data_IF_206493169427
#
_entry.id   IF_206493169427
#
_cell.length_a   1.000
_cell.length_b   1.000
_cell.length_c   1.000
_cell.angle_alpha   90.00
_cell.angle_beta   90.00
_cell.angle_gamma   90.00
#
_symmetry.space_group_name_H-M   'P 1'
#
loop_
_entity.id
_entity.type
_entity.pdbx_description
1 polymer ?
#
# COMPACT_ATOMS: atom_id res chain seq x y z
N UNK A 1 45.58 28.67 -75.20
CA UNK A 1 46.31 27.53 -75.16
C UNK A 1 46.33 26.80 -73.73
N UNK A 2 46.43 25.89 -72.79
CA UNK A 2 45.21 24.43 -73.58
C UNK A 2 44.54 23.93 -72.55
N UNK A 3 43.79 22.37 -72.65
CA UNK A 3 43.07 21.84 -73.61
C UNK A 3 42.35 20.80 -72.48
N UNK A 4 41.01 20.13 -73.43
CA UNK A 4 39.86 20.50 -75.01
C UNK A 4 39.12 19.68 -74.63
N UNK A 5 38.03 20.32 -74.81
CA UNK A 5 36.89 19.11 -74.74
C UNK A 5 36.39 18.23 -75.72
N UNK A 6 36.20 17.04 -76.37
CA UNK A 6 35.94 16.73 -77.72
C UNK A 6 34.67 15.46 -76.71
N UNK A 7 33.64 16.23 -77.12
CA UNK A 7 32.21 15.09 -77.32
C UNK A 7 32.42 13.66 -78.43
N UNK A 8 31.73 12.68 -78.56
CA UNK A 8 31.64 11.99 -79.26
C UNK A 8 30.51 11.25 -79.20
N UNK A 9 29.87 10.90 -80.48
CA UNK A 9 28.41 10.57 -80.34
C UNK A 9 27.96 8.99 -79.82
N UNK A 10 27.04 8.53 -79.69
CA UNK A 10 26.29 7.19 -79.28
C UNK A 10 26.52 6.57 -80.34
N UNK A 11 26.77 4.91 -80.32
CA UNK A 11 25.61 4.21 -81.00
C UNK A 11 26.07 2.51 -80.50
N UNK A 12 25.44 2.15 -79.06
CA UNK A 12 24.94 0.28 -79.48
C UNK A 12 24.22 -0.06 -78.57
N UNK A 13 23.27 -0.88 -78.45
CA UNK A 13 22.45 -2.53 -77.83
C UNK A 13 22.24 -1.99 -76.50
N UNK A 14 20.96 -2.25 -75.66
CA UNK A 14 20.81 -2.62 -74.59
C UNK A 14 20.41 -4.19 -74.36
N UNK A 15 21.41 -4.88 -73.41
CA UNK A 15 19.92 -6.72 -73.01
C UNK A 15 20.62 -5.86 -71.52
N UNK A 16 19.84 -6.69 -70.80
CA UNK A 16 19.54 -7.19 -69.19
C UNK A 16 19.97 -6.29 -67.83
N UNK A 17 19.47 -6.23 -66.88
CA UNK A 17 18.37 -6.98 -66.64
C UNK A 17 18.61 -7.39 -65.21
N UNK A 18 17.49 -7.02 -64.62
CA UNK A 18 16.80 -7.34 -63.29
C UNK A 18 17.47 -6.79 -62.04
N UNK A 19 17.70 -5.51 -61.16
CA UNK A 19 17.19 -5.31 -59.85
C UNK A 19 18.33 -5.32 -59.27
N UNK A 20 18.28 -3.83 -57.98
CA UNK A 20 19.31 -3.36 -57.32
C UNK A 20 18.36 -4.29 -55.92
N UNK A 21 19.03 -4.80 -55.06
CA UNK A 21 18.74 -4.83 -53.55
C UNK A 21 18.72 -3.91 -52.63
N UNK A 22 17.67 -3.80 -52.20
CA UNK A 22 17.50 -2.55 -50.98
C UNK A 22 18.62 -2.69 -50.07
N UNK A 23 19.50 -1.29 -50.11
CA UNK A 23 20.55 -1.20 -48.92
C UNK A 23 20.15 -1.86 -47.44
N UNK A 24 20.67 -2.94 -46.66
CA UNK A 24 20.02 -3.12 -45.40
C UNK A 24 20.72 -1.74 -44.27
N UNK A 25 19.88 -1.68 -43.75
CA UNK A 25 20.22 -0.26 -42.51
C UNK A 25 20.52 -1.16 -41.28
N UNK A 26 21.70 -1.28 -41.09
CA UNK A 26 21.99 -1.65 -39.91
C UNK A 26 21.80 -0.61 -38.88
N UNK A 27 21.31 -0.43 -37.77
CA UNK A 27 20.35 0.18 -36.82
C UNK A 27 21.83 0.77 -36.49
N UNK A 28 21.84 1.97 -36.02
CA UNK A 28 23.05 2.58 -35.30
C UNK A 28 22.61 2.26 -33.73
N UNK A 29 23.76 1.49 -33.13
CA UNK A 29 23.35 1.49 -31.67
C UNK A 29 23.72 2.69 -31.27
N UNK A 30 23.12 3.78 -30.55
CA UNK A 30 22.94 5.10 -29.92
C UNK A 30 24.50 4.73 -29.00
N UNK A 31 25.72 5.31 -29.67
CA UNK A 31 26.64 5.32 -28.66
C UNK A 31 26.06 6.32 -27.30
N UNK A 32 25.87 6.78 -27.20
CA UNK A 32 25.02 7.57 -26.06
C UNK A 32 24.87 6.91 -24.81
N UNK A 33 24.18 6.45 -25.00
CA UNK A 33 23.53 5.39 -23.77
C UNK A 33 24.13 3.99 -23.77
N UNK A 34 25.24 3.55 -24.81
CA UNK A 34 25.94 2.66 -24.17
C UNK A 34 27.03 3.21 -23.22
N UNK A 35 27.71 4.57 -23.18
CA UNK A 35 28.54 4.96 -22.61
C UNK A 35 27.71 5.17 -21.14
N UNK A 36 26.61 5.97 -21.18
CA UNK A 36 26.01 6.39 -20.15
C UNK A 36 25.77 4.71 -19.12
N UNK A 37 25.18 4.21 -19.57
CA UNK A 37 25.04 2.98 -19.00
C UNK A 37 26.49 2.08 -18.47
N UNK A 38 27.48 2.14 -19.72
CA UNK A 38 28.77 1.73 -19.02
C UNK A 38 28.93 2.51 -17.84
N UNK A 39 29.25 4.12 -17.55
CA UNK A 39 29.13 4.67 -16.61
C UNK A 39 28.58 4.60 -15.51
N UNK A 40 27.29 4.49 -15.16
CA UNK A 40 26.06 4.08 -14.48
C UNK A 40 26.79 2.96 -13.70
N UNK A 41 27.27 1.95 -14.42
CA UNK A 41 27.70 0.98 -13.86
C UNK A 41 29.18 0.45 -13.34
N UNK A 42 29.83 1.63 -13.84
CA UNK A 42 31.10 1.52 -12.98
C UNK A 42 30.85 2.35 -11.57
N UNK A 43 30.46 3.15 -11.96
CA UNK A 43 29.84 4.10 -10.25
C UNK A 43 29.04 3.01 -9.48
N UNK A 44 28.37 2.59 -9.73
CA UNK A 44 27.26 2.09 -9.11
C UNK A 44 28.22 0.72 -8.43
N UNK A 45 29.12 -0.18 -9.13
CA UNK A 45 30.34 -0.52 -8.88
C UNK A 45 31.41 -0.39 -7.70
N UNK A 46 31.77 0.72 -8.05
CA UNK A 46 32.85 1.63 -6.91
C UNK A 46 32.21 2.12 -5.79
N UNK A 47 30.59 2.42 -5.38
CA UNK A 47 29.96 2.68 -4.42
C UNK A 47 29.90 1.25 -3.41
N UNK A 48 29.38 -0.03 -4.53
CA UNK A 48 28.86 -1.07 -3.77
C UNK A 48 30.33 -1.76 -3.08
N UNK A 49 31.88 -1.56 -3.87
CA UNK A 49 32.70 -1.97 -3.09
C UNK A 49 33.48 -1.05 -1.82
N UNK A 50 32.85 0.04 -1.71
CA UNK A 50 33.44 1.21 -0.81
C UNK A 50 32.16 0.67 0.53
N UNK A 51 31.32 0.87 0.05
CA UNK A 51 29.67 0.28 0.63
C UNK A 51 30.45 -0.85 1.60
N UNK A 52 31.26 -2.19 1.36
CA UNK A 52 31.51 -3.05 1.34
C UNK A 52 32.45 -3.05 2.55
N UNK A 53 33.72 -2.14 2.32
CA UNK A 53 34.70 -2.21 3.07
C UNK A 53 34.19 -1.29 4.20
N UNK A 54 33.58 -0.32 4.46
CA UNK A 54 32.95 -0.02 5.16
C UNK A 54 32.13 -0.82 6.33
N UNK A 55 31.38 -1.52 5.59
CA UNK A 55 30.69 -2.81 6.31
C UNK A 55 31.53 -3.60 7.16
N UNK A 56 33.11 -3.79 6.37
CA UNK A 56 33.60 -5.13 7.14
C UNK A 56 34.46 -4.01 8.03
N UNK A 57 34.57 -3.12 8.06
CA UNK A 57 35.10 -2.58 9.53
C UNK A 57 34.05 -2.52 10.31
N UNK A 58 32.86 -2.28 10.33
CA UNK A 58 31.52 -2.05 11.44
C UNK A 58 31.63 -3.15 11.50
N UNK A 59 31.11 -4.09 10.71
CA UNK A 59 31.04 -5.58 11.43
C UNK A 59 32.49 -5.73 12.26
N UNK A 60 33.60 -5.88 11.71
CA UNK A 60 34.68 -6.10 12.32
C UNK A 60 35.29 -5.54 13.87
N UNK A 61 34.57 -4.15 14.30
CA UNK A 61 34.44 -3.54 15.34
C UNK A 61 33.58 -4.24 16.44
N UNK A 62 32.33 -4.52 15.67
CA UNK A 62 31.36 -4.99 16.75
C UNK A 62 31.22 -6.79 16.87
N UNK A 63 32.01 -7.46 15.83
CA UNK A 63 32.40 -8.68 16.57
C UNK A 63 33.25 -8.80 17.04
N UNK A 64 33.46 -8.12 18.58
CA UNK A 64 34.31 -8.70 19.41
C UNK A 64 34.28 -9.96 19.80
N UNK A 65 35.68 -10.87 20.10
CA UNK A 65 35.33 -12.18 21.14
C UNK A 65 34.47 -12.10 22.07
N UNK A 66 33.81 -11.04 22.63
CA UNK A 66 32.83 -11.58 23.78
C UNK A 66 31.49 -11.28 23.47
N UNK A 67 31.15 -10.96 22.11
CA UNK A 67 29.63 -10.56 21.54
C UNK A 67 29.72 -12.08 20.75
N UNK A 68 30.88 -12.36 20.20
CA UNK A 68 30.96 -13.53 19.80
C UNK A 68 31.08 -15.21 20.52
N UNK A 69 31.34 -15.11 21.32
CA UNK A 69 31.18 -15.67 22.98
C UNK A 69 29.42 -16.00 23.25
N UNK A 70 28.98 -14.73 23.60
CA UNK A 70 27.19 -14.52 23.99
C UNK A 70 26.97 -15.43 22.44
N UNK A 71 27.10 -14.59 21.15
CA UNK A 71 26.29 -15.51 20.47
C UNK A 71 26.43 -17.07 20.37
N UNK A 72 27.06 -17.28 20.64
CA UNK A 72 27.08 -18.81 20.49
C UNK A 72 26.96 -19.79 21.66
N UNK A 73 27.01 -19.02 22.84
CA UNK A 73 26.34 -19.63 24.18
C UNK A 73 24.42 -19.09 23.74
N UNK A 74 23.80 -18.43 23.61
CA UNK A 74 22.60 -18.53 22.50
C UNK A 74 22.21 -19.45 21.80
N UNK A 75 22.84 -19.50 20.75
CA UNK A 75 22.78 -20.54 19.69
C UNK A 75 22.75 -21.76 20.24
N UNK A 76 23.71 -22.20 21.39
CA UNK A 76 23.54 -23.32 22.13
C UNK A 76 22.19 -23.78 22.75
N UNK A 77 22.27 -22.46 23.61
CA UNK A 77 20.94 -23.03 24.62
C UNK A 77 19.42 -22.82 23.20
N UNK A 78 19.29 -22.27 22.19
CA UNK A 78 18.04 -22.52 21.16
C UNK A 78 18.44 -23.59 20.98
N UNK A 79 19.66 -24.28 20.58
CA UNK A 79 19.53 -26.07 20.18
C UNK A 79 19.42 -26.69 20.78
N UNK A 80 19.40 -26.48 22.26
CA UNK A 80 19.04 -27.78 23.34
C UNK A 80 17.24 -27.98 23.66
N UNK A 81 16.92 -26.32 23.51
CA UNK A 81 15.40 -26.00 23.59
C UNK A 81 14.59 -26.54 22.43
N UNK A 82 15.27 -26.78 21.27
CA UNK A 82 14.79 -27.26 19.99
C UNK A 82 14.76 -28.98 19.81
N UNK A 83 16.23 -29.80 21.14
CA UNK A 83 16.38 -30.96 21.03
C UNK A 83 15.30 -31.98 22.23
N UNK A 84 14.47 -30.91 22.79
CA UNK A 84 13.53 -31.78 24.05
C UNK A 84 12.37 -31.12 24.01
N UNK A 85 11.61 -31.81 22.85
CA UNK A 85 9.77 -30.89 23.06
C UNK A 85 9.01 -32.53 23.88
N UNK A 86 9.33 -32.07 25.43
CA UNK A 86 8.17 -32.57 26.24
C UNK A 86 8.35 -33.65 26.40
N UNK A 87 8.12 -34.36 27.65
CA UNK A 87 6.35 -35.02 27.27
C UNK A 87 5.88 -34.55 28.61
N UNK A 88 4.16 -34.52 28.22
CA UNK A 88 3.38 -34.59 29.83
C UNK A 88 3.52 -35.72 30.31
N UNK A 89 3.76 -35.23 31.81
CA UNK A 89 3.67 -36.59 32.73
C UNK A 89 2.92 -36.25 34.02
N UNK A 90 1.25 -35.99 33.85
CA UNK A 90 0.51 -35.46 34.66
C UNK A 90 0.19 -36.69 36.33
N UNK A 91 0.72 -36.25 37.42
CA UNK A 91 0.26 -36.62 38.63
C UNK A 91 -0.61 -35.19 39.29
N UNK A 92 -1.34 -35.47 39.97
CA UNK A 92 -2.33 -33.84 40.59
C UNK A 92 -1.93 -33.84 41.87
N UNK A 93 -2.20 -32.61 42.24
CA UNK A 93 -2.66 -31.98 43.05
C UNK A 93 -1.51 -31.37 44.62
N UNK A 94 -1.44 -30.03 44.08
CA UNK A 94 -1.79 -28.78 44.99
C UNK A 94 -2.03 -27.51 44.27
N UNK A 95 -2.47 -27.18 44.97
CA UNK A 95 -2.98 -25.57 44.19
C UNK A 95 -1.93 -24.13 45.45
N UNK A 96 -1.09 -23.95 44.65
CA UNK A 96 -0.41 -22.28 45.28
C UNK A 96 -1.04 -21.26 44.59
N UNK A 97 -1.48 -20.14 44.68
CA UNK A 97 -1.38 -18.91 43.85
C UNK A 97 -1.22 -18.36 43.67
N UNK A 98 -0.06 -18.36 42.92
CA UNK A 98 1.21 -17.26 42.27
C UNK A 98 1.82 -18.14 41.05
N UNK A 99 2.28 -17.05 40.38
CA UNK A 99 3.42 -17.51 39.31
C UNK A 99 2.51 -18.22 38.08
N UNK A 100 1.70 -17.91 37.30
CA UNK A 100 1.18 -18.15 36.00
C UNK A 100 1.10 -16.92 35.03
N UNK A 101 1.45 -15.61 35.39
CA UNK A 101 1.42 -14.37 34.01
C UNK A 101 3.52 -14.15 33.99
N UNK A 102 4.04 -14.83 32.92
CA UNK A 102 5.06 -14.57 32.24
C UNK A 102 4.73 -15.03 30.73
N UNK A 103 4.20 -15.65 30.52
CA UNK A 103 4.60 -16.40 29.20
C UNK A 103 3.55 -15.96 27.69
N UNK A 104 2.67 -14.95 28.00
CA UNK A 104 1.69 -14.35 27.41
C UNK A 104 1.62 -13.15 26.22
N UNK A 105 2.95 -11.95 26.65
CA UNK A 105 3.11 -10.76 26.45
C UNK A 105 3.92 -10.61 25.31
N UNK A 106 4.71 -11.89 25.04
CA UNK A 106 5.80 -11.18 23.62
C UNK A 106 5.04 -10.72 21.83
N UNK A 107 3.41 -10.95 22.08
CA UNK A 107 2.81 -11.06 20.61
C UNK A 107 1.60 -9.84 21.32
N UNK A 108 1.53 -9.05 21.98
CA UNK A 108 0.51 -7.58 22.35
C UNK A 108 0.93 -7.17 21.11
N UNK A 109 0.05 -6.15 20.34
CA UNK A 109 0.01 -5.31 19.49
C UNK A 109 0.33 -4.09 19.84
N UNK A 110 1.06 -3.07 19.86
CA UNK A 110 1.78 -2.30 20.31
C UNK A 110 0.21 -0.91 20.33
N UNK A 111 0.48 -0.47 21.87
CA UNK A 111 -0.78 0.38 22.46
C UNK A 111 -0.76 1.40 21.48
N UNK A 112 -2.14 1.84 21.11
CA UNK A 112 -2.31 2.96 20.68
C UNK A 112 -2.21 3.82 21.38
N UNK A 113 -1.50 5.10 20.51
CA UNK A 113 -1.04 6.52 21.13
C UNK A 113 -2.63 7.05 21.64
N UNK A 114 -3.46 7.33 20.68
CA UNK A 114 -4.71 7.52 20.85
C UNK A 114 -5.59 6.58 21.36
N UNK A 115 -6.07 6.04 22.19
CA UNK A 115 -6.96 5.25 22.78
C UNK A 115 -8.56 5.42 21.93
N UNK A 116 -8.88 6.32 21.50
CA UNK A 116 -10.31 6.45 20.67
C UNK A 116 -9.91 7.02 19.44
N UNK A 117 -11.15 6.58 18.72
CA UNK A 117 -11.22 8.01 17.59
C UNK A 117 -11.52 9.22 17.62
N UNK A 118 -12.50 9.82 19.10
CA UNK A 118 -12.34 11.05 19.27
C UNK A 118 -11.51 11.53 19.90
N UNK A 119 -10.28 11.20 20.57
CA UNK A 119 -9.02 11.36 21.35
C UNK A 119 -8.29 11.80 19.85
N UNK A 120 -8.20 10.74 18.94
CA UNK A 120 -7.61 10.78 17.73
C UNK A 120 -7.67 12.34 16.63
N UNK A 121 -9.21 12.60 16.55
CA UNK A 121 -9.92 13.74 15.65
C UNK A 121 -9.66 15.01 16.03
N UNK A 122 -10.09 15.00 18.08
CA UNK A 122 -9.57 16.32 18.60
C UNK A 122 -8.38 16.23 18.69
N UNK A 123 -7.34 15.45 19.51
CA UNK A 123 -6.03 15.82 19.66
C UNK A 123 -4.88 15.91 18.55
N UNK A 124 -5.77 15.13 17.65
CA UNK A 124 -4.17 15.19 16.49
C UNK A 124 -4.69 15.75 15.10
N UNK A 125 -6.26 15.12 14.55
CA UNK A 125 -6.52 15.84 13.16
C UNK A 125 -6.85 17.19 13.30
N UNK A 126 -7.52 17.84 14.30
CA UNK A 126 -7.89 19.04 14.14
C UNK A 126 -6.89 20.11 14.22
N UNK A 127 -5.58 19.75 14.92
CA UNK A 127 -4.19 20.12 15.60
C UNK A 127 -3.78 20.39 14.09
N UNK A 128 -3.71 19.12 13.19
CA UNK A 128 -2.85 19.11 12.01
C UNK A 128 -3.41 20.02 11.09
N UNK A 129 -4.76 19.57 10.57
CA UNK A 129 -5.63 19.54 9.22
C UNK A 129 -6.47 21.18 9.41
N UNK A 130 -5.65 21.63 9.07
CA UNK A 130 -6.00 23.76 9.40
C UNK A 130 -6.61 24.01 8.22
N UNK A 131 -7.97 24.41 7.23
CA UNK A 131 -9.00 24.96 6.72
C UNK A 131 -9.58 25.94 7.08
N UNK A 132 -9.55 26.60 6.17
CA UNK A 132 -10.73 27.65 6.46
C UNK A 132 -12.16 27.30 6.43
N UNK A 133 -12.50 26.81 7.50
CA UNK A 133 -14.47 26.26 7.57
C UNK A 133 -15.51 27.10 8.62
N UNK A 134 -14.78 28.02 9.37
CA UNK A 134 -15.57 29.15 9.96
C UNK A 134 -15.86 30.71 9.34
N UNK A 135 -15.12 30.73 8.37
CA UNK A 135 -15.17 32.14 7.89
C UNK A 135 -16.31 32.52 7.26
N UNK A 136 -17.39 33.49 7.19
CA UNK A 136 -18.85 33.81 5.91
C UNK A 136 -18.43 33.41 4.91
N UNK A 137 -18.67 32.19 4.32
CA UNK A 137 -19.15 31.74 3.24
C UNK A 137 -18.13 31.10 2.33
N UNK A 138 -16.95 30.81 3.53
CA UNK A 138 -16.10 29.45 3.89
C UNK A 138 -16.86 27.86 3.21
N UNK A 139 -17.95 27.52 3.60
CA UNK A 139 -19.13 26.80 3.58
C UNK A 139 -19.25 26.57 1.61
N UNK A 140 -19.12 27.19 1.16
CA UNK A 140 -18.98 27.31 -0.31
C UNK A 140 -17.78 26.38 -1.01
N UNK A 141 -16.57 26.07 -0.10
CA UNK A 141 -15.32 25.85 -1.08
C UNK A 141 -14.51 24.66 0.12
N UNK A 142 -14.93 24.86 1.40
CA UNK A 142 -15.27 23.46 2.76
C UNK A 142 -16.33 23.63 3.09
N UNK A 143 -16.64 22.29 4.04
CA UNK A 143 -17.72 22.16 4.83
C UNK A 143 -16.96 21.34 6.05
N UNK A 144 -17.11 21.57 7.48
CA UNK A 144 -16.95 20.52 8.55
C UNK A 144 -18.04 20.93 9.28
N UNK A 145 -18.66 19.67 9.84
CA UNK A 145 -19.83 19.34 10.85
C UNK A 145 -18.93 19.09 12.41
N UNK A 146 -18.87 20.41 13.44
CA UNK A 146 -18.46 20.37 14.74
C UNK A 146 -19.19 18.23 15.10
N UNK A 147 -20.50 18.24 14.82
CA UNK A 147 -21.09 16.91 15.56
C UNK A 147 -20.61 16.01 14.20
N UNK A 148 -19.26 15.61 14.04
CA UNK A 148 -18.79 14.60 13.01
C UNK A 148 -19.56 13.14 13.07
N UNK A 149 -19.58 12.95 14.33
CA UNK A 149 -20.09 12.06 14.92
C UNK A 149 -21.41 11.28 14.51
N UNK A 150 -22.32 12.57 14.39
CA UNK A 150 -23.34 11.85 13.75
C UNK A 150 -23.84 11.52 12.09
N UNK A 151 -22.58 11.63 11.35
CA UNK A 151 -22.61 10.97 10.32
C UNK A 151 -21.71 9.62 10.13
N UNK A 152 -22.12 8.61 9.73
CA UNK A 152 -21.76 7.09 9.46
C UNK A 152 -20.48 7.14 8.72
N UNK A 153 -20.80 7.86 7.41
CA UNK A 153 -19.60 8.21 6.53
C UNK A 153 -18.22 8.67 7.10
N UNK A 154 -18.34 9.76 8.01
CA UNK A 154 -17.53 10.26 8.45
C UNK A 154 -16.40 9.52 9.41
N UNK A 155 -17.93 8.51 10.45
CA UNK A 155 -17.12 7.77 11.36
C UNK A 155 -15.89 6.61 10.55
N UNK A 156 -16.60 5.89 9.36
CA UNK A 156 -15.86 5.08 8.83
C UNK A 156 -14.72 5.57 8.15
N UNK A 157 -14.58 6.87 7.74
CA UNK A 157 -13.34 7.41 7.57
C UNK A 157 -12.25 7.82 8.18
N UNK A 158 -13.04 8.87 9.15
CA UNK A 158 -11.46 9.00 10.09
C UNK A 158 -11.65 7.68 11.35
N UNK A 159 -11.80 6.35 11.17
CA UNK A 159 -11.43 5.84 11.81
C UNK A 159 -10.28 4.60 11.18
N UNK A 160 -10.46 4.33 9.96
CA UNK A 160 -9.54 4.23 9.01
C UNK A 160 -8.24 4.62 8.63
N UNK A 161 -8.61 6.57 8.80
CA UNK A 161 -7.31 7.13 8.76
C UNK A 161 -6.49 6.88 10.09
N UNK A 162 -7.39 6.88 11.39
CA UNK A 162 -7.18 7.05 12.68
C UNK A 162 -6.18 5.54 12.73
N UNK A 163 -6.48 4.21 12.22
CA UNK A 163 -5.95 2.58 12.27
C UNK A 163 -5.03 3.26 11.25
N UNK A 164 -4.59 3.58 10.51
CA UNK A 164 -3.77 3.47 9.26
C UNK A 164 -2.43 4.41 9.73
N UNK A 165 -3.06 5.58 10.94
CA UNK A 165 -2.00 6.38 11.51
C UNK A 165 -1.18 5.93 12.40
N UNK A 166 -1.92 4.93 13.17
CA UNK A 166 -1.31 4.13 14.51
C UNK A 166 -0.80 2.90 13.76
N UNK A 167 -0.96 2.12 12.67
CA UNK A 167 0.22 1.64 11.79
C UNK A 167 1.54 2.13 11.73
N UNK A 168 1.18 3.44 10.86
CA UNK A 168 2.01 4.61 9.89
C UNK A 168 3.06 5.49 11.40
N UNK A 169 2.67 5.06 12.58
CA UNK A 169 3.11 6.22 13.73
C UNK A 169 4.63 5.01 13.70
N UNK A 170 4.95 3.87 13.80
CA UNK A 170 5.57 3.02 13.89
C UNK A 170 6.57 2.48 13.27
N UNK A 171 6.35 3.65 12.00
CA UNK A 171 7.81 3.40 10.67
C UNK A 171 8.83 4.07 10.90
N UNK A 172 10.04 4.07 10.56
CA UNK A 172 11.22 4.48 10.63
C UNK A 172 11.53 5.50 9.27
N UNK A 173 10.54 5.18 8.23
CA UNK A 173 11.17 5.75 6.97
C UNK A 173 10.10 6.28 6.36
N UNK A 174 9.30 6.09 5.03
CA UNK A 174 8.05 7.40 4.44
C UNK A 174 7.09 6.77 4.77
N UNK A 175 6.99 6.07 6.02
CA UNK A 175 5.33 5.51 6.22
C UNK A 175 4.06 6.29 6.51
N UNK A 176 4.52 7.21 6.77
CA UNK A 176 4.13 8.67 7.50
C UNK A 176 3.59 9.28 6.30
N UNK A 177 4.91 9.54 5.56
CA UNK A 177 4.42 10.49 4.25
C UNK A 177 3.62 9.51 3.38
N UNK A 178 3.01 8.00 3.38
CA UNK A 178 2.31 7.28 2.27
C UNK A 178 0.78 7.01 3.28
N UNK A 179 0.95 7.76 4.66
CA UNK A 179 -0.42 7.80 5.07
C UNK A 179 -1.03 9.34 4.76
N UNK A 180 0.22 10.36 4.65
CA UNK A 180 -0.56 11.21 4.48
C UNK A 180 -1.77 11.58 2.57
N UNK A 181 -0.52 10.99 1.59
CA UNK A 181 -0.65 10.58 0.52
C UNK A 181 -2.18 9.63 0.86
N UNK A 182 -2.02 8.70 0.61
CA UNK A 182 -2.75 7.32 0.22
C UNK A 182 -4.20 7.16 1.21
N UNK A 183 -3.95 7.76 2.78
CA UNK A 183 -5.35 7.74 3.18
C UNK A 183 -5.70 9.30 3.56
N UNK A 184 -5.48 10.02 4.73
CA UNK A 184 -5.18 11.29 5.30
C UNK A 184 -6.06 12.32 4.15
N UNK A 185 -5.23 12.65 2.36
CA UNK A 185 -5.65 13.70 1.90
C UNK A 185 -6.84 13.59 1.40
N UNK A 186 -6.71 11.87 0.45
CA UNK A 186 -8.20 11.63 -0.24
C UNK A 186 -9.34 11.80 0.35
N UNK A 187 -9.11 11.11 2.39
CA UNK A 187 -10.08 10.91 2.89
C UNK A 187 -10.98 12.88 3.25
N UNK A 188 -9.55 13.42 3.69
CA UNK A 188 -10.04 14.91 3.90
C UNK A 188 -10.77 15.81 2.63
N UNK A 189 -10.09 15.51 1.98
CA UNK A 189 -10.79 16.32 0.26
C UNK A 189 -12.02 15.66 0.15
N UNK A 190 -12.68 14.32 0.14
CA UNK A 190 -13.96 14.32 0.64
C UNK A 190 -14.62 14.74 1.60
N UNK A 191 -14.26 14.76 3.04
CA UNK A 191 -15.21 15.04 4.51
C UNK A 191 -15.12 16.58 4.06
N UNK A 192 -13.96 17.16 3.28
CA UNK A 192 -14.20 18.71 3.29
C UNK A 192 -15.21 19.37 2.54
N UNK A 193 -15.41 18.40 1.05
CA UNK A 193 -16.33 18.36 0.11
C UNK A 193 -17.81 19.13 0.44
N UNK A 194 -17.74 20.49 -0.30
CA UNK A 194 -18.94 20.96 -0.24
C UNK A 194 -20.22 20.40 -0.75
N UNK A 195 -20.21 19.08 -1.96
CA UNK A 195 -20.94 17.87 -1.57
C UNK A 195 -20.69 16.93 -0.87
N UNK A 196 -19.93 16.67 -0.01
CA UNK A 196 -19.35 15.45 0.60
C UNK A 196 -20.49 15.08 1.53
N UNK A 197 -20.46 14.24 2.66
CA UNK A 197 -21.24 14.13 3.88
C UNK A 197 -21.33 15.17 4.73
N UNK A 198 -20.96 16.47 4.71
CA UNK A 198 -21.21 17.59 5.24
C UNK A 198 -21.81 18.42 4.75
N UNK A 199 -22.64 17.92 2.99
CA UNK A 199 -23.78 19.26 2.30
C UNK A 199 -24.24 20.43 3.25
N UNK A 200 -24.54 19.66 4.33
CA UNK A 200 -25.77 20.61 4.79
C UNK A 200 -25.32 21.02 6.15
N UNK A 201 -24.43 20.58 6.88
CA UNK A 201 -23.75 21.34 7.86
C UNK A 201 -22.53 22.19 7.95
N UNK A 202 -22.40 22.90 8.76
CA UNK A 202 -21.21 23.73 8.87
C UNK A 202 -20.87 24.09 10.37
N UNK A 203 -20.07 24.60 11.04
CA UNK A 203 -19.41 25.30 11.99
C UNK A 203 -20.33 26.52 12.77
N UNK A 204 -20.95 27.36 11.56
CA UNK A 204 -22.00 28.50 11.91
C UNK A 204 -23.49 27.92 12.24
N UNK A 205 -23.63 26.63 11.66
CA UNK A 205 -25.03 26.77 11.13
C UNK A 205 -25.36 24.95 12.54
N UNK A 206 -23.89 24.22 12.25
CA UNK A 206 -24.23 23.02 13.02
C UNK A 206 -24.09 21.63 11.97
N UNK A 207 -24.86 20.54 12.43
CA UNK A 207 -25.17 19.67 12.14
C UNK A 207 -27.03 19.52 11.94
N UNK A 208 -26.88 18.57 10.39
CA UNK A 208 -28.17 18.86 9.65
C UNK A 208 -28.48 17.51 9.15
N UNK A 209 -29.95 16.88 9.77
CA UNK A 209 -30.23 15.55 8.89
C UNK A 209 -30.82 15.48 7.98
N UNK A 210 -30.11 16.19 7.16
CA UNK A 210 -30.86 16.44 5.66
C UNK A 210 -30.82 15.47 4.52
N UNK A 211 -29.30 14.42 4.54
CA UNK A 211 -28.93 13.40 4.21
C UNK A 211 -29.67 12.31 4.88
N UNK A 212 -30.41 11.65 4.45
CA UNK A 212 -31.28 9.99 4.30
C UNK A 212 -30.12 9.34 4.13
N UNK A 213 -30.32 8.28 4.77
CA UNK A 213 -29.48 6.51 3.95
C UNK A 213 -29.97 6.59 2.77
N UNK A 214 -28.69 5.87 1.96
CA UNK A 214 -29.02 5.45 0.16
C UNK A 214 -30.28 4.90 0.20
N UNK A 215 -31.51 4.82 -1.12
CA UNK A 215 -33.04 4.33 -1.54
C UNK A 215 -32.13 3.06 -1.75
N UNK A 216 -32.73 1.80 -0.92
CA UNK A 216 -32.20 0.53 -1.20
C UNK A 216 -33.56 -0.09 -1.54
N UNK A 217 -33.83 -1.08 -2.40
CA UNK A 217 -34.54 -1.89 -2.18
C UNK A 217 -33.61 -3.49 -1.82
N UNK A 218 -34.56 -4.36 -1.33
CA UNK A 218 -33.90 -5.40 -0.85
C UNK A 218 -33.71 -6.07 -1.99
N UNK A 219 -32.64 -7.12 -1.62
CA UNK A 219 -32.11 -7.74 -2.33
C UNK A 219 -32.92 -9.14 -3.12
N UNK A 220 -32.96 -9.93 -3.56
CA UNK A 220 -33.54 -10.81 -4.10
C UNK A 220 -32.80 -11.85 -2.85
N UNK A 221 -34.40 -12.92 -2.73
CA UNK A 221 -34.09 -14.42 -1.77
C UNK A 221 -32.77 -14.64 -2.56
N UNK A 222 -32.34 -15.62 -1.91
CA UNK A 222 -30.63 -16.45 -2.47
C UNK A 222 -29.70 -15.91 -2.79
N UNK A 223 -30.10 -14.54 -3.32
CA UNK A 223 -29.07 -13.73 -3.85
C UNK A 223 -27.42 -13.70 -2.94
N UNK A 224 -27.78 -14.00 -1.30
CA UNK A 224 -26.21 -13.74 -0.47
C UNK A 224 -25.96 -14.41 0.29
N UNK A 225 -26.46 -15.37 0.24
CA UNK A 225 -26.61 -16.79 1.45
C UNK A 225 -25.62 -16.97 2.23
N UNK A 226 -24.24 -17.05 1.35
CA UNK A 226 -23.07 -16.97 1.86
C UNK A 226 -22.63 -15.67 2.14
N UNK A 227 -22.52 -14.33 2.15
CA UNK A 227 -22.73 -13.38 2.38
C UNK A 227 -21.87 -12.57 1.26
N UNK A 228 -21.88 -13.23 0.09
CA UNK A 228 -21.48 -12.71 -1.18
C UNK A 228 -22.28 -13.07 -2.06
N UNK A 229 -21.93 -11.76 -3.61
CA UNK A 229 -23.64 -12.27 -4.48
C UNK A 229 -23.27 -13.40 -5.43
N UNK A 230 -24.07 -13.96 -5.77
CA UNK A 230 -24.72 -15.57 -6.45
C UNK A 230 -25.46 -14.63 -7.74
N UNK A 231 -25.02 -15.37 -8.98
CA UNK A 231 -26.42 -15.66 -10.06
C UNK A 231 -27.86 -16.54 -10.03
N UNK A 232 -28.81 -15.69 -9.95
CA UNK A 232 -29.69 -16.52 -9.44
C UNK A 232 -30.66 -17.16 -10.42
N UNK A 233 -30.25 -18.63 -10.22
CA UNK A 233 -30.38 -19.47 -10.91
C UNK A 233 -32.09 -19.75 -11.44
N UNK A 234 -32.39 -19.80 -12.37
CA UNK A 234 -31.63 -19.97 -13.48
C UNK A 234 -31.22 -19.00 -14.43
N UNK A 235 -30.49 -18.31 -14.89
CA UNK A 235 -29.50 -17.18 -15.66
C UNK A 235 -30.93 -16.72 -17.15
N UNK A 236 -31.82 -15.97 -16.79
CA UNK A 236 -32.00 -15.25 -17.63
C UNK A 236 -31.51 -14.43 -18.08
N UNK A 237 -30.28 -14.50 -19.21
CA UNK A 237 -29.23 -13.26 -19.55
C UNK A 237 -30.20 -12.26 -19.94
N UNK A 238 -30.15 -11.41 -18.86
CA UNK A 238 -30.59 -9.57 -18.86
C UNK A 238 -29.17 -9.34 -19.16
N UNK A 239 -29.09 -8.19 -20.15
CA UNK A 239 -27.81 -7.55 -20.72
C UNK A 239 -26.93 -6.74 -19.59
N UNK A 240 -27.30 -7.14 -18.54
CA UNK A 240 -26.56 -6.47 -17.36
C UNK A 240 -26.13 -7.26 -16.13
N UNK A 241 -26.21 -8.32 -16.26
CA UNK A 241 -25.50 -9.31 -15.71
C UNK A 241 -24.07 -9.77 -15.45
N UNK A 242 -24.38 -8.70 -14.21
CA UNK A 242 -22.79 -8.47 -13.42
C UNK A 242 -21.56 -9.84 -13.01
N UNK A 243 -21.21 -10.45 -14.14
CA UNK A 243 -20.55 -12.07 -13.80
C UNK A 243 -19.28 -11.85 -13.10
N UNK A 244 -19.19 -11.87 -11.74
CA UNK A 244 -17.95 -11.81 -10.85
C UNK A 244 -17.40 -12.56 -11.30
N UNK A 245 -15.64 -12.89 -11.41
CA UNK A 245 -14.72 -13.63 -11.79
C UNK A 245 -14.94 -14.63 -10.58
N UNK A 246 -15.25 -15.84 -10.63
CA UNK A 246 -14.84 -16.86 -9.63
C UNK A 246 -13.87 -16.51 -8.65
N UNK A 247 -13.66 -16.28 -6.90
CA UNK A 247 -12.58 -16.53 -6.43
C UNK A 247 -11.36 -17.19 -6.84
N UNK A 248 -10.17 -16.97 -6.98
CA UNK A 248 -9.48 -17.85 -7.58
C UNK A 248 -8.61 -18.69 -6.69
N UNK A 249 -8.80 -18.61 -5.30
CA UNK A 249 -8.49 -19.40 -4.01
C UNK A 249 -9.53 -20.06 -3.53
N UNK A 250 -9.75 -21.19 -3.35
CA UNK A 250 -10.62 -22.10 -2.03
C UNK A 250 -9.88 -21.99 -0.98
N UNK A 251 -10.20 -20.63 -0.23
CA UNK A 251 -9.75 -20.45 1.15
C UNK A 251 -11.37 -20.96 1.81
N UNK A 252 -10.84 -21.66 2.81
CA UNK A 252 -12.28 -21.82 3.58
C UNK A 252 -12.64 -21.23 4.49
N UNK A 253 -13.84 -20.20 3.79
CA UNK A 253 -14.18 -19.25 4.25
C UNK A 253 -14.83 -19.44 5.76
N UNK A 254 -14.63 -18.90 6.85
CA UNK A 254 -15.54 -18.95 7.81
C UNK A 254 -16.33 -18.46 7.33
N UNK A 255 -17.89 -18.64 7.67
CA UNK A 255 -18.87 -17.87 7.76
C UNK A 255 -18.79 -17.27 9.14
N UNK A 256 -18.88 -16.26 9.64
CA UNK A 256 -19.13 -15.14 10.18
C UNK A 256 -20.56 -15.52 10.96
N UNK A 257 -21.09 -16.30 11.70
CA UNK A 257 -22.85 -16.20 12.18
C UNK A 257 -22.56 -15.01 13.37
N UNK A 258 -23.50 -14.30 12.68
CA UNK A 258 -24.08 -13.20 13.04
C UNK A 258 -25.24 -13.11 14.39
N UNK A 259 -24.91 -13.31 15.58
CA UNK A 259 -26.04 -13.11 16.50
C UNK A 259 -28.05 -12.43 16.14
N UNK A 260 -28.84 -12.88 16.26
CA UNK A 260 -29.58 -12.29 16.19
C UNK A 260 -30.14 -11.21 17.35
#
# INVERSE_FOLDING_TARGET
MSDTTFEFDNTAEGDDGVTAMPALVIPQMDLGQLLDEAIRKAVSGQLAAEAKKIAAGVVGELLTPEVVAGMRETAVLEAVRALDPSPEASLPGEQDPGAAEDDAEEDAPPPLEYRTLDAFVRDYLAMMYRREVVEPGSAKHARWCPRWWEHGEAIGRLEALWRAFEEARHGEGSEMSTWWLQHADPMMTELLSPTGPFKYCSVQQGHHERLARLPLVPAPEGMFEDGHAHDPAPAVLVASSLTLPAPTHPRRRTVMEFPE
#
